data_IF_636304962580
#
_entry.id   IF_636304962580
#
_cell.length_a   1.000
_cell.length_b   1.000
_cell.length_c   1.000
_cell.angle_alpha   90.00
_cell.angle_beta   90.00
_cell.angle_gamma   90.00
#
_symmetry.space_group_name_H-M   'P 1'
#
loop_
_entity.id
_entity.type
_entity.pdbx_description
1 polymer ?
#
# COMPACT_ATOMS: atom_id res chain seq x y z
N UNK A 1 11.91 0.94 -2.65
CA UNK A 1 10.50 -0.23 -3.15
C UNK A 1 9.61 0.05 -1.81
N UNK A 2 8.55 0.14 -1.98
CA UNK A 2 7.35 -0.53 -1.06
C UNK A 2 6.77 -1.33 -0.62
N UNK A 3 7.85 -1.41 0.83
CA UNK A 3 7.68 -3.26 1.38
C UNK A 3 6.64 -3.76 1.94
N UNK A 4 5.46 -2.03 2.61
CA UNK A 4 4.44 -2.67 2.75
C UNK A 4 3.71 -3.18 1.88
N UNK A 5 3.30 -2.21 0.68
CA UNK A 5 2.72 -3.28 -0.68
C UNK A 5 3.06 -4.41 -0.94
N UNK A 6 4.62 -4.52 -0.97
CA UNK A 6 5.30 -5.89 -1.50
C UNK A 6 4.67 -7.19 -0.29
N UNK A 7 4.71 -6.57 1.28
CA UNK A 7 3.75 -7.49 2.19
C UNK A 7 2.29 -7.80 2.11
N UNK A 8 1.81 -6.93 2.07
CA UNK A 8 0.35 -6.76 1.70
C UNK A 8 -0.14 -7.94 0.38
N UNK A 9 1.06 -7.75 -1.04
CA UNK A 9 0.87 -8.51 -1.90
C UNK A 9 0.81 -9.84 -2.02
N UNK A 10 1.62 -10.36 -0.87
CA UNK A 10 2.00 -11.77 -0.19
C UNK A 10 1.43 -11.97 0.72
N UNK A 11 0.79 -11.32 1.40
CA UNK A 11 -0.22 -11.86 2.45
C UNK A 11 -1.70 -10.92 2.54
N UNK A 12 -2.09 -11.04 1.69
CA UNK A 12 -3.31 -9.83 1.52
C UNK A 12 -4.24 -9.55 2.59
N UNK A 13 -4.71 -10.77 3.68
CA UNK A 13 -4.91 -10.43 4.86
C UNK A 13 -4.25 -9.79 5.47
N UNK A 14 -2.78 -9.26 6.07
CA UNK A 14 -2.32 -8.90 6.84
C UNK A 14 -2.57 -7.65 7.01
N UNK A 15 -2.30 -7.27 8.55
CA UNK A 15 -2.83 -6.07 8.71
C UNK A 15 -1.42 -5.30 9.22
N UNK A 16 -0.75 -3.89 8.47
CA UNK A 16 0.29 -3.01 8.83
C UNK A 16 0.65 -2.45 9.80
N UNK A 17 -0.70 -2.83 10.77
CA UNK A 17 -0.78 -1.69 11.91
C UNK A 17 -1.03 -3.24 13.07
N UNK A 18 -0.74 -3.93 12.87
CA UNK A 18 -1.43 -5.34 13.83
C UNK A 18 -0.12 -6.57 13.55
N UNK A 19 -0.23 -6.98 12.01
CA UNK A 19 0.38 -8.36 11.84
C UNK A 19 1.99 -8.14 11.66
N UNK A 20 2.02 -6.57 10.95
CA UNK A 20 3.91 -6.63 10.97
C UNK A 20 3.64 -4.67 10.63
N UNK A 21 4.80 -4.17 11.31
CA UNK A 21 5.08 -2.96 10.95
C UNK A 21 6.33 -2.48 10.16
N UNK A 22 6.38 -1.70 9.21
CA UNK A 22 6.89 -1.03 8.62
C UNK A 22 7.54 0.23 8.79
N UNK A 23 9.12 0.53 9.34
CA UNK A 23 8.92 2.02 9.67
C UNK A 23 10.40 2.58 8.54
N UNK A 24 10.03 3.45 8.85
CA UNK A 24 11.49 4.23 7.91
C UNK A 24 11.87 5.36 8.86
N UNK A 25 13.02 5.01 9.67
CA UNK A 25 13.94 5.89 10.69
C UNK A 25 14.77 7.03 10.00
N UNK A 26 15.09 6.96 8.88
CA UNK A 26 15.17 8.34 7.50
C UNK A 26 16.99 7.78 7.90
N UNK A 27 17.74 8.56 7.72
CA UNK A 27 19.04 8.86 7.66
C UNK A 27 19.73 8.69 9.54
N UNK A 28 20.41 7.76 9.39
CA UNK A 28 20.75 7.47 10.70
C UNK A 28 22.47 7.83 10.76
N UNK A 29 22.72 7.87 11.83
CA UNK A 29 24.32 8.26 12.12
C UNK A 29 24.83 7.18 12.44
N UNK A 30 25.99 6.57 11.32
CA UNK A 30 26.78 5.45 10.95
C UNK A 30 28.59 5.84 11.37
N UNK A 31 28.88 5.41 12.50
CA UNK A 31 30.36 6.02 12.81
C UNK A 31 31.44 5.35 12.24
N UNK A 32 32.42 6.47 11.57
CA UNK A 32 33.56 5.82 11.30
C UNK A 32 34.53 5.39 12.35
N UNK A 33 35.58 4.21 11.89
CA UNK A 33 36.48 3.54 12.52
C UNK A 33 36.87 4.86 13.65
N UNK A 34 37.20 4.80 14.88
CA UNK A 34 37.81 5.38 15.88
C UNK A 34 37.03 6.21 16.38
N UNK A 35 35.40 6.94 15.62
CA UNK A 35 35.22 7.68 16.48
C UNK A 35 34.51 7.51 17.88
N UNK A 36 34.49 6.08 18.12
CA UNK A 36 34.14 5.71 19.56
C UNK A 36 35.03 6.25 20.79
N UNK A 37 36.11 6.05 20.03
CA UNK A 37 36.82 6.81 21.35
C UNK A 37 36.74 8.06 21.55
N UNK A 38 36.45 8.96 20.56
CA UNK A 38 35.99 10.28 20.79
C UNK A 38 34.63 10.88 21.24
N UNK A 39 33.42 9.92 20.71
CA UNK A 39 32.17 10.08 21.22
C UNK A 39 32.10 9.18 22.31
N UNK A 40 32.75 8.27 23.22
CA UNK A 40 32.44 7.95 24.33
C UNK A 40 32.41 8.01 25.47
N UNK A 41 31.39 8.12 26.29
CA UNK A 41 31.05 8.25 27.73
C UNK A 41 30.46 8.18 28.30
N UNK A 42 30.85 8.28 29.58
CA UNK A 42 30.00 7.32 30.96
C UNK A 42 29.02 7.88 31.26
N UNK A 43 27.64 7.51 31.05
CA UNK A 43 26.78 8.01 31.46
C UNK A 43 25.98 7.13 33.36
N UNK A 44 26.03 7.69 34.22
CA UNK A 44 25.64 6.97 35.04
C UNK A 44 23.92 6.54 35.75
N UNK A 45 23.76 5.90 36.02
CA UNK A 45 22.51 5.52 35.58
C UNK A 45 22.09 5.28 36.90
N UNK A 46 22.72 4.90 38.38
CA UNK A 46 22.46 5.58 39.98
C UNK A 46 23.38 5.26 40.42
N UNK A 47 23.55 6.04 41.81
CA UNK A 47 25.11 6.28 42.60
C UNK A 47 25.00 4.98 42.75
N UNK A 48 26.23 4.47 43.21
CA UNK A 48 27.19 3.53 44.26
C UNK A 48 27.12 3.70 45.53
N UNK A 49 26.41 2.62 46.26
CA UNK A 49 26.75 2.81 47.57
C UNK A 49 27.78 2.29 48.25
N UNK A 50 28.04 3.26 49.47
CA UNK A 50 29.33 2.92 50.27
C UNK A 50 30.03 1.60 50.22
N UNK A 51 30.90 1.52 49.72
CA UNK A 51 31.71 0.07 49.37
C UNK A 51 31.75 -0.73 48.09
N UNK A 52 30.51 -0.56 47.87
CA UNK A 52 30.51 -1.24 46.19
C UNK A 52 31.09 -0.54 44.68
N UNK A 53 31.27 -1.33 44.45
CA UNK A 53 32.33 -1.45 42.99
C UNK A 53 31.16 -1.13 42.19
N UNK A 54 31.05 -0.02 41.01
CA UNK A 54 30.51 0.41 40.54
C UNK A 54 30.39 -0.89 39.13
N UNK A 55 29.19 -1.34 38.71
CA UNK A 55 28.93 -2.57 37.75
C UNK A 55 28.87 -1.61 36.14
N UNK A 56 28.94 -2.00 35.18
CA UNK A 56 28.60 -1.70 33.85
C UNK A 56 27.13 -2.23 34.01
N UNK A 57 26.32 -1.77 33.32
CA UNK A 57 24.15 -1.93 32.89
C UNK A 57 23.99 -1.55 34.26
N UNK A 58 24.62 -1.29 35.74
CA UNK A 58 23.89 -1.29 36.74
C UNK A 58 24.22 -0.07 37.32
N UNK A 59 25.34 0.44 37.65
CA UNK A 59 25.55 1.45 37.89
C UNK A 59 26.14 2.96 36.60
N UNK A 60 26.39 2.26 36.28
CA UNK A 60 27.25 3.03 34.89
C UNK A 60 26.92 2.20 32.98
N UNK A 61 26.32 3.52 31.81
CA UNK A 61 26.70 2.81 30.92
C UNK A 61 27.10 3.69 29.96
N UNK A 62 28.41 2.73 29.14
CA UNK A 62 28.76 3.93 27.92
C UNK A 62 27.83 3.96 26.58
N UNK A 63 27.71 5.38 26.60
CA UNK A 63 27.01 5.46 25.07
C UNK A 63 27.92 6.67 23.72
N UNK A 64 27.53 6.77 23.15
CA UNK A 64 28.10 7.77 22.06
C UNK A 64 27.39 8.64 22.36
N UNK A 65 28.39 9.89 22.68
CA UNK A 65 27.57 11.37 22.69
C UNK A 65 27.71 12.26 21.44
N UNK A 66 26.82 12.24 20.70
CA UNK A 66 27.14 12.60 19.35
C UNK A 66 27.39 14.14 19.08
N UNK A 67 27.01 14.58 20.67
CA UNK A 67 27.29 16.09 20.44
C UNK A 67 28.92 16.17 20.45
N UNK A 68 29.35 15.49 20.83
CA UNK A 68 31.65 15.21 20.87
C UNK A 68 31.93 15.06 19.52
N UNK A 69 31.38 14.23 18.53
CA UNK A 69 31.32 14.05 17.44
C UNK A 69 31.06 15.06 15.79
N UNK A 70 31.71 15.51 14.81
CA UNK A 70 31.51 15.61 13.88
C UNK A 70 31.33 14.98 12.43
N UNK A 71 30.30 15.53 11.90
CA UNK A 71 29.35 14.71 10.67
C UNK A 71 30.69 14.73 9.52
N UNK A 72 30.96 14.00 9.07
CA UNK A 72 31.53 13.53 7.79
C UNK A 72 33.11 13.63 8.08
N UNK A 73 33.31 13.78 9.51
CA UNK A 73 34.66 13.51 9.84
C UNK A 73 34.02 11.94 11.03
N UNK A 74 33.47 12.02 11.53
CA UNK A 74 33.28 10.93 12.51
C UNK A 74 32.61 9.83 12.38
N UNK A 75 31.22 10.45 12.00
CA UNK A 75 30.11 9.89 11.06
C UNK A 75 29.22 10.34 10.11
N UNK A 76 28.78 9.48 9.32
CA UNK A 76 28.29 9.89 8.41
C UNK A 76 26.77 9.75 8.53
N UNK A 77 25.97 10.54 7.75
CA UNK A 77 24.48 9.74 7.80
C UNK A 77 24.13 9.29 6.86
N UNK A 78 23.77 7.97 6.88
CA UNK A 78 23.21 6.93 6.26
C UNK A 78 21.87 6.92 5.51
N UNK A 79 21.15 6.57 5.01
CA UNK A 79 19.75 5.95 4.65
C UNK A 79 20.08 4.75 4.84
N UNK A 80 19.05 3.89 5.58
CA UNK A 80 18.92 2.93 5.61
C UNK A 80 17.33 2.57 5.07
N UNK A 81 16.77 3.27 4.98
CA UNK A 81 15.35 3.09 4.35
C UNK A 81 14.36 2.54 5.09
N UNK A 82 13.29 2.13 4.38
CA UNK A 82 12.18 1.38 5.25
C UNK A 82 12.19 -0.07 5.63
N UNK A 83 12.44 -0.57 6.72
CA UNK A 83 12.54 -1.29 7.07
C UNK A 83 11.68 -1.96 7.79
N UNK A 84 11.54 -3.60 7.80
CA UNK A 84 10.47 -4.65 9.18
C UNK A 84 10.72 -4.59 10.21
N UNK A 85 9.98 -3.26 11.16
CA UNK A 85 10.51 -3.15 12.76
C UNK A 85 9.42 -4.14 13.38
N UNK A 86 8.57 -4.58 12.89
CA UNK A 86 7.58 -5.65 13.81
C UNK A 86 6.70 -6.66 12.88
N UNK A 87 6.87 -7.85 13.30
CA UNK A 87 6.78 -9.64 12.83
C UNK A 87 6.02 -10.11 13.62
N UNK A 88 5.17 -9.92 13.69
CA UNK A 88 3.40 -10.72 14.91
C UNK A 88 2.82 -12.10 13.57
N UNK A 89 3.02 -11.92 12.80
CA UNK A 89 2.57 -13.43 11.45
C UNK A 89 3.23 -14.83 11.81
N UNK A 90 2.71 -15.73 12.17
CA UNK A 90 3.07 -17.30 11.99
C UNK A 90 3.73 -17.71 11.27
N UNK A 91 3.88 -16.72 10.27
CA UNK A 91 4.53 -17.54 9.00
C UNK A 91 5.51 -16.34 8.67
N UNK A 92 7.14 -17.32 8.46
CA UNK A 92 8.42 -16.91 8.44
C UNK A 92 8.65 -15.22 7.65
N UNK A 93 9.54 -14.01 8.23
CA UNK A 93 9.16 -12.90 7.73
C UNK A 93 10.24 -13.63 6.27
N UNK A 94 9.35 -12.33 4.93
CA UNK A 94 9.96 -12.39 3.91
C UNK A 94 11.29 -12.05 3.84
N UNK A 95 12.27 -12.78 3.11
CA UNK A 95 13.18 -12.11 2.37
C UNK A 95 13.68 -10.69 1.70
N UNK A 96 14.49 -10.14 1.27
CA UNK A 96 14.54 -9.38 0.84
C UNK A 96 14.31 -9.73 -1.00
N UNK A 97 14.34 -10.67 -0.95
CA UNK A 97 14.65 -11.07 -2.46
C UNK A 97 13.04 -11.42 -2.70
N UNK A 98 12.45 -12.17 -1.91
CA UNK A 98 10.74 -12.06 -2.05
C UNK A 98 10.38 -10.93 -2.13
N UNK A 99 10.97 -10.13 -1.36
CA UNK A 99 9.78 -8.62 -0.71
C UNK A 99 9.99 -8.25 -2.81
N UNK A 100 11.18 -8.17 -3.29
CA UNK A 100 11.61 -7.50 -4.53
C UNK A 100 10.27 -8.04 -5.60
N UNK A 101 10.90 -9.34 -5.65
CA UNK A 101 9.55 -10.32 -6.28
C UNK A 101 8.12 -9.83 -6.23
N UNK A 102 7.82 -10.14 -5.00
CA UNK A 102 6.55 -9.37 -5.18
C UNK A 102 6.20 -8.00 -5.44
N UNK A 103 7.06 -7.50 -5.12
CA UNK A 103 6.59 -5.88 -5.51
C UNK A 103 7.22 -5.83 -7.29
N UNK A 104 7.87 -6.47 -7.83
CA UNK A 104 7.66 -6.74 -9.41
C UNK A 104 6.68 -7.51 -9.88
N UNK A 105 5.88 -8.20 -8.97
CA UNK A 105 4.84 -8.78 -9.29
C UNK A 105 3.22 -7.98 -9.04
N UNK A 106 3.74 -7.79 -7.85
CA UNK A 106 2.42 -6.30 -7.33
C UNK A 106 2.39 -5.18 -8.36
N UNK A 107 3.89 -4.80 -9.03
CA UNK A 107 4.01 -3.61 -10.26
C UNK A 107 3.28 -4.24 -11.88
N UNK A 108 3.68 -5.23 -12.26
CA UNK A 108 3.27 -6.27 -13.29
C UNK A 108 1.21 -6.44 -13.40
N UNK A 109 0.70 -6.58 -11.89
CA UNK A 109 -0.42 -6.44 -11.90
C UNK A 109 -1.13 -5.41 -11.71
N UNK A 110 -0.32 -4.13 -11.23
CA UNK A 110 -1.00 -2.73 -11.52
C UNK A 110 -1.48 -2.55 -12.85
N UNK A 111 0.24 -2.79 -13.46
CA UNK A 111 0.09 -2.17 -14.89
C UNK A 111 -0.63 -2.78 -15.88
N UNK A 112 -1.12 -3.83 -15.57
CA UNK A 112 -2.50 -4.56 -16.33
C UNK A 112 -3.66 -4.74 -16.18
N UNK A 113 -3.95 -3.91 -14.88
CA UNK A 113 -5.20 -3.64 -14.52
C UNK A 113 -5.70 -2.85 -15.59
N UNK A 114 -6.82 -3.25 -16.14
CA UNK A 114 -8.08 -2.59 -17.14
C UNK A 114 -8.15 -1.21 -16.30
N UNK A 115 -8.10 -0.34 -17.33
CA UNK A 115 -8.85 1.10 -16.79
C UNK A 115 -9.80 1.22 -16.13
N UNK A 116 -9.80 1.14 -14.94
CA UNK A 116 -11.56 1.47 -13.75
C UNK A 116 -11.92 2.55 -14.78
N UNK A 117 -13.02 2.15 -15.31
CA UNK A 117 -13.93 3.34 -15.83
C UNK A 117 -14.61 4.21 -15.17
N UNK A 118 -14.29 5.54 -15.15
CA UNK A 118 -14.64 6.55 -14.20
C UNK A 118 -16.30 5.98 -14.15
N UNK A 119 -16.90 6.49 -12.93
CA UNK A 119 -18.38 6.17 -12.74
C UNK A 119 -19.11 6.80 -14.12
N UNK A 120 -18.55 7.85 -14.16
CA UNK A 120 -19.42 8.76 -15.25
C UNK A 120 -19.29 7.88 -16.86
N UNK A 121 -17.98 7.66 -16.61
CA UNK A 121 -17.43 6.37 -18.08
C UNK A 121 -18.68 5.19 -18.02
N UNK A 122 -18.78 4.81 -17.23
CA UNK A 122 -20.34 3.60 -17.07
C UNK A 122 -21.21 4.50 -17.34
N UNK A 123 -21.86 5.23 -16.74
CA UNK A 123 -22.84 6.21 -16.57
C UNK A 123 -23.34 6.02 -18.18
N UNK A 124 -22.23 6.54 -18.53
CA UNK A 124 -22.32 6.76 -19.93
C UNK A 124 -22.98 5.92 -21.16
N UNK A 125 -21.97 5.04 -21.07
CA UNK A 125 -21.81 3.72 -21.62
C UNK A 125 -23.72 2.96 -21.74
N UNK A 126 -23.66 2.99 -19.88
CA UNK A 126 -25.29 3.04 -19.40
C UNK A 126 -26.69 3.28 -20.36
N UNK A 127 -25.93 4.60 -20.22
CA UNK A 127 -27.15 5.45 -21.03
C UNK A 127 -27.20 5.33 -22.26
N UNK A 128 -26.15 4.98 -23.11
CA UNK A 128 -26.10 4.65 -24.44
C UNK A 128 -26.54 3.27 -24.73
N UNK A 129 -26.69 2.37 -23.84
CA UNK A 129 -26.81 0.99 -24.05
C UNK A 129 -28.67 1.07 -24.11
N UNK A 130 -29.14 1.95 -22.63
CA UNK A 130 -30.47 1.86 -22.32
C UNK A 130 -31.37 2.91 -23.73
N UNK A 131 -30.72 4.40 -24.12
CA UNK A 131 -31.40 4.72 -25.91
C UNK A 131 -31.52 3.84 -26.41
N UNK A 132 -29.99 2.71 -26.76
CA UNK A 132 -30.42 1.87 -27.68
C UNK A 132 -31.78 1.08 -27.78
N UNK A 133 -31.84 0.80 -26.62
CA UNK A 133 -32.83 -0.61 -26.15
C UNK A 133 -34.21 0.47 -26.22
N UNK A 134 -34.57 1.53 -26.11
CA UNK A 134 -35.28 2.60 -26.30
C UNK A 134 -35.40 3.11 -27.53
N UNK A 135 -34.83 2.91 -27.99
CA UNK A 135 -35.08 2.82 -30.13
C UNK A 135 -35.61 1.83 -30.60
N UNK A 136 -35.03 0.52 -29.89
CA UNK A 136 -35.28 -0.64 -30.67
C UNK A 136 -36.64 -0.51 -30.05
N UNK A 137 -37.21 -0.61 -28.31
CA UNK A 137 -38.53 -0.94 -27.83
C UNK A 137 -39.93 0.28 -29.00
N UNK A 138 -39.30 1.24 -28.98
CA UNK A 138 -40.53 2.29 -30.01
C UNK A 138 -40.65 1.79 -31.55
N UNK A 139 -39.14 1.36 -32.50
CA UNK A 139 -39.56 0.39 -33.67
C UNK A 139 -40.36 -0.77 -33.65
N UNK A 140 -40.76 -1.52 -32.22
CA UNK A 140 -41.26 -2.43 -32.36
C UNK A 140 -42.87 -2.25 -31.75
N UNK A 141 -43.17 -0.95 -30.99
CA UNK A 141 -44.59 -0.65 -30.38
C UNK A 141 -45.09 0.24 -32.42
N UNK A 142 -44.29 0.98 -32.97
CA UNK A 142 -44.24 1.46 -34.01
C UNK A 142 -45.00 0.29 -35.26
N UNK A 143 -44.47 -0.39 -35.72
CA UNK A 143 -44.36 -2.07 -36.44
C UNK A 143 -45.97 -2.37 -35.98
N UNK A 144 -45.92 -2.48 -34.55
CA UNK A 144 -46.83 -3.17 -34.10
C UNK A 144 -48.18 -2.26 -34.06
N UNK A 145 -48.08 -1.24 -34.04
CA UNK A 145 -49.72 -0.16 -34.36
C UNK A 145 -49.91 0.03 -35.23
N UNK A 146 -48.70 -0.13 -36.81
CA UNK A 146 -49.18 -0.16 -38.04
C UNK A 146 -49.32 -1.91 -38.68
N UNK A 147 -49.06 -2.76 -38.08
CA UNK A 147 -50.20 -3.92 -38.06
C UNK A 147 -51.19 -3.86 -38.01
N UNK A 148 -51.88 -3.58 -36.30
CA UNK A 148 -52.88 -3.48 -36.12
C UNK A 148 -53.71 -2.94 -36.83
N UNK A 149 -53.56 -1.31 -37.30
CA UNK A 149 -54.09 -0.52 -38.42
C UNK A 149 -54.10 -1.52 -39.70
N UNK A 150 -53.40 -2.07 -39.90
CA UNK A 150 -53.43 -2.96 -41.34
C UNK A 150 -54.33 -3.83 -41.56
N UNK A 151 -54.25 -4.13 -40.09
CA UNK A 151 -55.69 -5.57 -39.56
C UNK A 151 -57.09 -4.90 -39.79
N UNK A 152 -57.01 -3.96 -39.09
CA UNK A 152 -58.44 -3.04 -39.15
C UNK A 152 -59.04 -2.69 -40.38
N UNK A 153 -57.85 -2.18 -40.90
CA UNK A 153 -58.31 -1.82 -42.55
C UNK A 153 -59.11 -3.04 -43.50
N UNK A 154 -58.29 -4.03 -43.03
CA UNK A 154 -58.75 -5.25 -43.89
C UNK A 154 -59.55 -5.70 -43.53
N UNK A 155 -60.32 -5.71 -42.49
CA UNK A 155 -61.26 -6.08 -41.55
C UNK A 155 -62.83 -5.56 -41.89
N UNK A 156 -62.46 -3.67 -41.98
CA UNK A 156 -63.32 -2.94 -42.85
C UNK A 156 -63.48 -3.06 -44.56
N UNK A 157 -62.89 -3.17 -44.65
CA UNK A 157 -62.88 -4.11 -46.31
C UNK A 157 -63.71 -5.21 -46.44
N UNK A 158 -62.88 -6.18 -45.74
CA UNK A 158 -63.58 -6.99 -46.14
C UNK A 158 -65.27 -7.38 -45.66
N UNK A 159 -65.66 -6.42 -45.09
CA UNK A 159 -67.37 -6.02 -44.35
C UNK A 159 -67.40 -6.70 -43.68
N UNK A 160 -66.53 -7.32 -42.47
CA UNK A 160 -66.31 -8.22 -41.08
C UNK A 160 -66.88 -7.21 -39.56
N UNK A 161 -66.62 -5.79 -40.02
CA UNK A 161 -67.42 -4.75 -39.44
C UNK A 161 -68.16 -3.68 -39.66
#
# INVERSE_FOLDING_TARGET
MNIALAIKYLYPEADPMRDFMVQDNGPEPALRKGAEEKGRVRYEIKPTEEGEEPIEGVHYRYGIDYNLLTEGEDYDLVERGPHIAMWNLDKPQPTEAELQAAWTAYLEAEANKPPELTETEQLRADNAALLLELVQTQARQDQAEQDQAALLLSLVEGGVL
#
